data_IF_225754663003
#
_entry.id   IF_225754663003
#
_cell.length_a   1.000
_cell.length_b   1.000
_cell.length_c   1.000
_cell.angle_alpha   90.00
_cell.angle_beta   90.00
_cell.angle_gamma   90.00
#
_symmetry.space_group_name_H-M   'P 1'
#
loop_
_entity.id
_entity.type
_entity.pdbx_description
1 polymer ?
#
# COMPACT_ATOMS: atom_id res chain seq x y z
N UNK A 1 10.06 -54.87 68.40
CA UNK A 1 10.82 -53.93 68.16
C UNK A 1 10.94 -53.41 67.44
N UNK A 2 10.09 -52.44 66.80
CA UNK A 2 10.07 -51.99 65.25
C UNK A 2 10.20 -50.11 65.72
N UNK A 3 11.30 -49.48 65.35
CA UNK A 3 11.63 -48.25 65.40
C UNK A 3 11.35 -47.69 64.38
N UNK A 4 10.60 -46.51 64.56
CA UNK A 4 9.86 -45.47 64.12
C UNK A 4 10.76 -44.56 63.76
N UNK A 5 11.66 -44.49 62.56
CA UNK A 5 12.26 -43.43 62.00
C UNK A 5 12.15 -42.12 61.83
N UNK A 6 11.92 -41.30 62.71
CA UNK A 6 11.33 -39.43 62.44
C UNK A 6 12.17 -39.03 61.25
N UNK A 7 11.07 -38.81 60.41
CA UNK A 7 11.62 -37.90 59.00
C UNK A 7 11.65 -36.38 58.76
N UNK A 8 13.26 -36.08 59.03
CA UNK A 8 12.62 -34.47 59.28
C UNK A 8 12.24 -34.10 58.05
N UNK A 9 11.31 -33.44 57.73
CA UNK A 9 10.54 -32.53 56.87
C UNK A 9 11.73 -31.17 56.65
N UNK A 10 12.46 -30.84 55.61
CA UNK A 10 12.79 -29.09 55.14
C UNK A 10 11.44 -28.41 55.69
N UNK A 11 11.67 -27.19 56.31
CA UNK A 11 10.80 -26.01 56.48
C UNK A 11 10.91 -24.98 55.49
N UNK A 12 10.03 -25.17 54.40
CA UNK A 12 9.92 -24.44 53.07
C UNK A 12 10.01 -22.80 53.56
N UNK A 13 11.10 -21.81 53.20
CA UNK A 13 11.49 -20.77 53.75
C UNK A 13 10.03 -19.96 53.35
N UNK A 14 9.48 -19.28 54.16
CA UNK A 14 8.45 -18.69 53.97
C UNK A 14 8.81 -17.11 53.22
N UNK A 15 8.65 -17.02 51.65
CA UNK A 15 8.98 -16.16 51.12
C UNK A 15 8.08 -14.55 51.54
N UNK A 16 8.35 -13.79 52.39
CA UNK A 16 7.04 -12.56 52.84
C UNK A 16 6.77 -11.85 51.59
N UNK A 17 5.61 -12.16 51.61
CA UNK A 17 5.17 -11.16 50.62
C UNK A 17 4.93 -9.78 51.06
N UNK A 18 5.54 -9.35 50.25
CA UNK A 18 5.93 -7.53 50.34
C UNK A 18 4.28 -6.76 49.86
N UNK A 19 3.50 -6.74 50.51
CA UNK A 19 2.33 -5.89 49.76
C UNK A 19 2.84 -4.35 49.32
N UNK A 20 2.18 -4.18 47.84
CA UNK A 20 2.86 -3.00 47.69
C UNK A 20 1.30 -2.09 48.10
N UNK A 21 1.90 -0.72 48.29
CA UNK A 21 1.74 0.32 49.01
C UNK A 21 0.38 0.76 48.12
N UNK A 22 -0.91 1.58 48.30
CA UNK A 22 -1.38 1.96 47.21
C UNK A 22 -0.77 3.44 46.14
N UNK A 23 -0.07 3.74 47.04
CA UNK A 23 0.43 5.06 46.68
C UNK A 23 1.50 4.68 45.72
N UNK A 24 2.46 3.31 46.25
CA UNK A 24 3.63 2.72 45.14
C UNK A 24 3.03 2.50 43.51
N UNK A 25 1.70 1.77 43.60
CA UNK A 25 1.23 1.40 42.37
C UNK A 25 0.32 3.31 41.46
N UNK A 26 -0.35 3.73 42.04
CA UNK A 26 -0.32 5.36 41.95
C UNK A 26 0.64 6.18 41.42
N UNK A 27 1.58 6.19 41.71
CA UNK A 27 2.87 6.71 41.00
C UNK A 27 3.56 5.76 39.52
N UNK A 28 3.27 4.82 39.40
CA UNK A 28 3.90 4.04 38.34
C UNK A 28 2.91 4.38 37.37
N UNK A 29 1.40 4.32 37.45
CA UNK A 29 0.31 4.44 36.47
C UNK A 29 0.69 5.50 36.15
N UNK A 30 0.85 6.75 36.96
CA UNK A 30 1.00 8.49 36.58
C UNK A 30 1.80 8.28 35.64
N UNK A 31 3.07 7.62 35.71
CA UNK A 31 4.08 8.03 35.30
C UNK A 31 3.84 7.15 33.73
N UNK A 32 3.24 6.17 33.33
CA UNK A 32 3.02 5.46 32.49
C UNK A 32 2.08 6.12 31.47
N UNK A 33 1.13 7.10 32.27
CA UNK A 33 0.08 8.02 31.77
C UNK A 33 1.08 8.97 30.86
N UNK A 34 2.00 9.53 31.96
CA UNK A 34 2.58 10.71 31.28
C UNK A 34 3.62 10.17 30.00
N UNK A 35 4.17 8.93 30.21
CA UNK A 35 4.72 8.62 28.87
C UNK A 35 3.82 8.24 28.04
N UNK A 36 2.88 7.69 28.08
CA UNK A 36 1.98 7.25 26.55
C UNK A 36 1.40 8.58 25.87
N UNK A 37 1.26 9.71 27.21
CA UNK A 37 0.29 10.96 26.66
C UNK A 37 0.93 11.69 25.33
N UNK A 38 2.61 11.59 25.68
CA UNK A 38 3.82 12.03 25.54
C UNK A 38 3.79 11.61 23.93
N UNK A 39 3.67 9.88 23.88
CA UNK A 39 4.20 9.17 22.55
C UNK A 39 3.02 9.14 21.69
N UNK A 40 1.68 9.17 22.04
CA UNK A 40 0.51 9.46 21.20
C UNK A 40 0.96 10.45 19.94
N UNK A 41 0.97 11.79 20.21
CA UNK A 41 0.90 12.62 18.80
C UNK A 41 2.30 12.68 18.60
N UNK A 42 3.31 12.24 19.10
CA UNK A 42 4.53 11.55 17.85
C UNK A 42 4.26 10.35 16.83
N UNK A 43 3.71 8.99 17.59
CA UNK A 43 3.29 8.24 16.62
C UNK A 43 2.88 8.78 15.33
N UNK A 44 1.71 9.47 16.09
CA UNK A 44 1.20 9.90 14.04
C UNK A 44 2.22 10.86 13.34
N UNK A 45 2.72 11.55 14.04
CA UNK A 45 4.11 12.55 13.05
C UNK A 45 5.06 11.57 12.36
N UNK A 46 5.76 10.39 12.93
CA UNK A 46 6.34 9.51 12.63
C UNK A 46 5.88 8.44 11.61
N UNK A 47 4.07 8.52 11.80
CA UNK A 47 3.92 7.43 10.94
C UNK A 47 3.54 8.63 9.25
N UNK A 48 3.33 9.84 9.44
CA UNK A 48 3.17 10.34 8.40
C UNK A 48 3.74 10.99 7.67
N UNK A 49 5.06 11.52 8.15
CA UNK A 49 6.65 10.83 7.45
C UNK A 49 6.85 9.74 7.20
N UNK A 50 6.44 8.74 7.37
CA UNK A 50 6.90 7.02 6.73
C UNK A 50 6.13 7.02 5.52
N UNK A 51 5.03 7.26 5.51
CA UNK A 51 3.91 7.63 4.29
C UNK A 51 4.95 8.49 3.35
N UNK A 52 5.17 9.90 3.50
CA UNK A 52 5.79 10.75 2.64
C UNK A 52 7.53 10.45 2.51
N UNK A 53 7.83 9.98 2.89
CA UNK A 53 9.30 9.18 2.72
C UNK A 53 8.79 7.79 1.82
N UNK A 54 7.61 7.07 2.01
CA UNK A 54 7.13 5.97 0.78
C UNK A 54 6.77 6.57 -0.34
N UNK A 55 5.91 7.28 -0.33
CA UNK A 55 5.40 8.31 -1.47
C UNK A 55 6.94 9.07 -2.07
N UNK A 56 7.83 9.57 -1.36
CA UNK A 56 8.93 9.88 -1.92
C UNK A 56 10.42 9.09 -3.00
N UNK A 57 9.78 7.94 -2.08
CA UNK A 57 10.69 6.39 -3.03
C UNK A 57 10.51 5.95 -4.36
N UNK A 58 8.53 6.05 -4.33
CA UNK A 58 8.16 5.92 -5.49
C UNK A 58 8.48 6.60 -6.57
N UNK A 59 8.56 7.96 -6.19
CA UNK A 59 8.84 8.77 -7.10
C UNK A 59 10.08 8.70 -7.82
N UNK A 60 10.78 8.18 -6.62
CA UNK A 60 12.80 7.82 -6.80
C UNK A 60 12.82 7.00 -8.56
N UNK A 61 11.66 5.50 -7.51
CA UNK A 61 11.87 4.55 -8.79
C UNK A 61 11.34 5.00 -9.87
N UNK A 62 9.96 5.29 -9.72
CA UNK A 62 9.36 5.99 -11.49
C UNK A 62 10.70 7.04 -11.90
N UNK A 63 11.22 8.13 -11.86
CA UNK A 63 12.33 8.90 -12.41
C UNK A 63 13.43 8.12 -12.75
N UNK A 64 13.95 6.71 -11.69
CA UNK A 64 14.99 6.34 -12.32
C UNK A 64 14.39 5.30 -13.25
N UNK A 65 12.98 5.23 -13.62
CA UNK A 65 12.60 3.72 -14.22
C UNK A 65 12.79 5.21 -15.77
N UNK A 66 12.28 6.07 -15.65
CA UNK A 66 12.17 6.56 -17.06
C UNK A 66 13.67 7.26 -17.72
N UNK A 67 14.88 7.05 -16.45
CA UNK A 67 16.22 7.35 -17.18
C UNK A 67 16.16 5.76 -17.87
N UNK A 68 16.17 4.56 -17.19
CA UNK A 68 16.42 3.79 -17.87
C UNK A 68 15.38 3.02 -19.00
N UNK A 69 14.48 3.90 -18.99
CA UNK A 69 13.87 3.92 -20.36
C UNK A 69 14.24 4.97 -21.44
N UNK A 70 15.04 6.25 -21.01
CA UNK A 70 15.52 6.69 -21.85
C UNK A 70 16.85 6.44 -22.46
N UNK A 71 17.88 5.59 -21.80
CA UNK A 71 18.93 5.14 -22.03
C UNK A 71 18.65 3.87 -22.92
N UNK A 72 17.54 3.26 -22.84
CA UNK A 72 17.08 1.64 -23.82
C UNK A 72 16.45 2.63 -25.54
N UNK A 73 16.15 3.75 -25.11
CA UNK A 73 15.17 4.24 -26.54
C UNK A 73 15.94 5.52 -26.57
N UNK A 74 16.69 5.63 -27.49
CA UNK A 74 17.65 6.91 -27.79
C UNK A 74 16.63 7.76 -28.16
N UNK A 75 16.91 8.85 -27.40
CA UNK A 75 16.17 10.24 -28.19
C UNK A 75 14.15 10.69 -28.30
N UNK A 76 13.78 9.46 -26.79
CA UNK A 76 12.43 9.17 -27.06
C UNK A 76 12.56 9.08 -25.35
N UNK A 77 11.29 9.64 -24.74
CA UNK A 77 10.96 9.26 -23.54
C UNK A 77 9.43 9.20 -23.88
N UNK A 78 8.60 8.17 -22.31
CA UNK A 78 7.56 7.17 -22.62
C UNK A 78 6.58 8.50 -22.87
N UNK A 79 5.61 8.22 -24.20
CA UNK A 79 4.86 9.39 -24.49
C UNK A 79 3.94 9.26 -23.50
N UNK A 80 3.04 10.53 -23.04
CA UNK A 80 2.56 10.70 -22.16
C UNK A 80 0.73 10.00 -22.39
N UNK A 81 0.09 9.51 -23.46
CA UNK A 81 -0.76 8.98 -23.72
C UNK A 81 -0.50 8.32 -25.34
N UNK A 82 -1.36 7.59 -25.73
CA UNK A 82 -1.87 6.95 -27.69
C UNK A 82 -2.83 6.01 -27.08
N UNK A 83 -3.61 6.90 -27.97
CA UNK A 83 -5.76 6.30 -28.26
C UNK A 83 -5.40 5.09 -28.60
N UNK A 84 -6.48 4.28 -28.55
CA UNK A 84 -6.54 3.19 -29.50
C UNK A 84 -6.87 3.15 -30.86
N UNK A 85 -6.22 2.27 -31.70
CA UNK A 85 -6.46 1.37 -33.10
C UNK A 85 -7.77 1.05 -32.89
N UNK A 86 -8.99 2.39 -33.32
CA UNK A 86 -9.85 2.11 -33.90
C UNK A 86 -10.21 2.04 -35.24
N UNK A 87 -10.55 1.56 -36.37
CA UNK A 87 -10.48 2.10 -37.41
C UNK A 87 -9.61 2.15 -38.25
N UNK A 88 -8.75 1.86 -39.04
CA UNK A 88 -7.04 2.54 -38.70
C UNK A 88 -6.51 3.64 -38.72
N UNK A 89 -6.97 4.20 -37.50
CA UNK A 89 -6.97 5.73 -36.96
C UNK A 89 -6.59 6.19 -36.21
N UNK A 90 -5.66 6.83 -35.67
CA UNK A 90 -4.80 6.84 -34.38
C UNK A 90 -5.58 7.94 -34.08
N UNK A 91 -6.36 7.55 -32.74
CA UNK A 91 -7.17 8.66 -32.18
C UNK A 91 -7.04 9.59 -31.72
N UNK A 92 -5.06 10.01 -31.76
CA UNK A 92 -4.21 11.06 -31.10
C UNK A 92 -4.40 10.86 -29.18
N UNK A 93 -4.84 12.18 -28.52
CA UNK A 93 -5.00 11.88 -27.62
C UNK A 93 -6.67 11.90 -27.15
N UNK A 94 -7.25 11.25 -27.65
CA UNK A 94 -8.95 11.15 -27.82
C UNK A 94 -8.84 9.66 -27.76
N UNK A 95 -10.17 9.24 -26.90
CA UNK A 95 -10.38 7.63 -27.26
C UNK A 95 -9.80 6.52 -25.70
N UNK A 96 -10.04 5.59 -25.20
CA UNK A 96 -9.38 4.36 -24.61
C UNK A 96 -7.68 4.69 -25.06
N UNK A 97 -6.78 4.52 -24.29
CA UNK A 97 -6.01 4.57 -24.63
C UNK A 97 -4.47 4.13 -23.76
N UNK A 98 -3.17 3.87 -24.12
CA UNK A 98 -2.34 3.50 -22.77
C UNK A 98 -1.17 4.89 -22.72
N UNK A 99 -1.67 4.90 -21.46
CA UNK A 99 -0.91 6.14 -20.57
C UNK A 99 0.77 5.76 -20.74
N UNK A 100 1.64 6.73 -20.41
CA UNK A 100 3.14 6.66 -20.11
C UNK A 100 3.12 5.54 -18.92
N UNK A 101 2.81 5.19 -18.23
CA UNK A 101 3.18 4.18 -17.07
C UNK A 101 2.85 2.65 -17.34
N UNK A 102 2.42 2.60 -18.78
CA UNK A 102 2.47 0.99 -19.60
C UNK A 102 4.10 1.02 -19.92
N UNK A 103 3.94 1.73 -20.46
CA UNK A 103 5.61 1.66 -21.40
C UNK A 103 6.22 1.17 -20.12
N UNK A 104 6.39 2.16 -18.99
CA UNK A 104 7.15 2.27 -18.18
C UNK A 104 7.43 0.95 -16.89
N UNK A 105 6.66 0.17 -17.22
CA UNK A 105 6.42 -1.16 -16.18
C UNK A 105 7.17 -2.25 -16.48
N UNK A 106 8.29 -2.21 -17.47
CA UNK A 106 9.30 -3.29 -17.42
C UNK A 106 10.68 -2.64 -16.47
N UNK A 107 10.30 -0.95 -16.94
CA UNK A 107 11.49 -0.17 -15.92
C UNK A 107 11.36 0.13 -14.31
N UNK A 108 10.25 -0.42 -13.99
CA UNK A 108 10.56 -0.60 -12.61
C UNK A 108 9.59 -1.61 -11.83
N UNK A 109 10.49 -2.49 -12.39
CA UNK A 109 10.16 -3.92 -11.96
C UNK A 109 8.82 -4.83 -11.95
N UNK A 110 8.01 -4.44 -13.13
CA UNK A 110 6.95 -4.61 -13.45
C UNK A 110 6.67 -5.56 -14.59
N UNK A 111 7.54 -5.86 -15.01
CA UNK A 111 7.43 -7.32 -15.95
C UNK A 111 6.25 -7.84 -16.10
N UNK A 112 6.18 -8.64 -15.47
CA UNK A 112 5.47 -9.29 -15.66
C UNK A 112 4.04 -9.34 -15.98
N UNK A 113 3.30 -7.90 -15.38
CA UNK A 113 2.31 -7.48 -15.73
C UNK A 113 2.05 -6.76 -17.07
N UNK A 114 3.50 -6.02 -17.28
CA UNK A 114 3.72 -5.90 -18.73
C UNK A 114 4.08 -6.87 -19.71
N UNK A 115 3.93 -7.68 -20.06
CA UNK A 115 4.08 -9.42 -20.37
C UNK A 115 2.13 -9.82 -20.81
N UNK A 116 1.50 -9.70 -20.00
CA UNK A 116 -0.06 -9.52 -19.78
C UNK A 116 -0.91 -8.86 -20.90
N UNK A 117 -0.10 -7.62 -21.58
CA UNK A 117 -0.76 -6.34 -22.11
C UNK A 117 -0.59 -6.74 -23.59
N UNK A 118 -1.92 -7.00 -23.98
CA UNK A 118 -2.38 -7.49 -25.35
C UNK A 118 -2.43 -5.92 -26.13
N UNK A 119 -1.05 -5.02 -26.75
CA UNK A 119 -1.60 -4.01 -27.41
C UNK A 119 -1.78 -3.97 -29.10
N UNK A 120 -2.57 -5.38 -29.44
CA UNK A 120 -3.05 -5.36 -30.79
C UNK A 120 -4.53 -5.00 -29.91
N UNK A 121 -5.07 -4.99 -29.08
CA UNK A 121 -5.89 -4.91 -28.64
C UNK A 121 -6.44 -2.98 -27.52
N UNK A 122 -8.12 -2.91 -27.51
CA UNK A 122 -8.58 -2.33 -26.97
C UNK A 122 -7.66 -2.03 -25.24
N UNK A 123 -8.12 -0.80 -24.42
CA UNK A 123 -7.29 -1.23 -23.18
C UNK A 123 -8.92 -1.30 -22.33
N UNK A 124 -9.73 -2.01 -22.86
CA UNK A 124 -11.37 -2.43 -22.65
C UNK A 124 -10.85 -3.71 -22.25
N UNK A 125 -11.91 -4.57 -22.38
CA UNK A 125 -12.19 -6.15 -22.12
C UNK A 125 -11.13 -7.26 -22.33
N UNK A 126 -10.71 -7.11 -23.02
CA UNK A 126 -9.13 -7.56 -23.64
C UNK A 126 -7.90 -7.80 -22.73
N UNK A 127 -7.83 -6.24 -21.71
CA UNK A 127 -6.88 -6.24 -20.82
C UNK A 127 -7.83 -5.60 -19.60
N UNK A 128 -8.21 -6.38 -19.31
CA UNK A 128 -8.92 -6.16 -17.92
C UNK A 128 -8.63 -6.11 -16.64
N UNK A 129 -7.81 -7.44 -16.74
CA UNK A 129 -7.04 -7.33 -15.31
C UNK A 129 -6.00 -6.87 -15.01
N UNK A 130 -4.81 -6.16 -16.35
CA UNK A 130 -4.03 -5.42 -16.00
C UNK A 130 -4.65 -3.72 -15.57
N UNK A 131 -6.11 -3.36 -16.46
CA UNK A 131 -6.12 -2.02 -15.85
C UNK A 131 -6.69 -2.20 -14.76
N UNK A 132 -6.89 -3.05 -13.60
CA UNK A 132 -7.79 -2.88 -12.71
C UNK A 132 -6.31 -3.54 -11.66
N UNK A 133 -5.63 -3.33 -11.91
CA UNK A 133 -3.80 -3.90 -11.12
C UNK A 133 -3.56 -2.52 -10.68
N UNK A 134 -3.61 -2.33 -9.39
CA UNK A 134 -3.22 -1.74 -8.29
C UNK A 134 -1.34 -1.45 -8.29
N UNK A 135 -0.67 -0.57 -8.17
CA UNK A 135 0.42 -0.90 -8.53
C UNK A 135 1.15 0.12 -7.26
N UNK A 136 1.99 -0.46 -6.47
CA UNK A 136 2.19 0.34 -5.56
C UNK A 136 3.05 1.55 -5.79
N UNK A 137 3.96 1.07 -6.30
CA UNK A 137 5.00 2.54 -7.48
C UNK A 137 4.07 3.26 -8.03
N UNK A 138 2.78 3.75 -7.96
CA UNK A 138 2.32 4.92 -8.65
C UNK A 138 0.89 5.14 -7.85
N UNK A 139 1.30 4.65 -6.59
CA UNK A 139 0.03 5.26 -5.82
C UNK A 139 0.97 5.99 -4.17
N UNK A 140 0.66 6.84 -3.61
CA UNK A 140 1.09 7.35 -2.45
C UNK A 140 0.68 6.54 -1.35
N UNK A 141 0.51 6.14 0.05
CA UNK A 141 0.23 5.89 0.91
C UNK A 141 -0.41 6.82 1.18
N UNK A 142 -0.58 8.54 0.84
CA UNK A 142 -1.46 9.08 1.88
C UNK A 142 -2.70 9.24 0.65
N UNK A 143 -2.60 8.77 -0.51
CA UNK A 143 -3.39 8.84 -1.25
C UNK A 143 -4.86 8.30 -1.08
N UNK A 144 -5.59 8.78 -0.47
CA UNK A 144 -7.55 8.29 -0.02
C UNK A 144 -8.33 7.87 -1.68
N UNK A 145 -7.68 7.98 -2.94
CA UNK A 145 -8.74 7.65 -3.66
C UNK A 145 -8.89 6.14 -3.80
N UNK A 146 -9.88 6.47 -4.77
CA UNK A 146 -10.29 4.13 -5.29
C UNK A 146 -8.74 3.84 -5.73
N UNK A 147 -8.73 2.50 -5.36
CA UNK A 147 -7.95 1.55 -6.14
C UNK A 147 -7.31 1.51 -7.68
N UNK A 148 -8.59 1.68 -7.77
CA UNK A 148 -9.58 1.37 -9.39
C UNK A 148 -9.68 2.27 -9.72
N UNK A 149 -9.43 3.12 -11.15
CA UNK A 149 -10.10 3.93 -12.05
C UNK A 149 -10.90 3.44 -12.85
N UNK A 150 -12.41 3.67 -12.70
CA UNK A 150 -13.40 3.26 -12.99
C UNK A 150 -14.12 4.53 -13.95
N UNK A 151 -13.76 4.65 -15.75
CA UNK A 151 -13.53 5.57 -16.37
C UNK A 151 -15.14 6.31 -16.67
N UNK A 152 -16.60 5.53 -15.86
CA UNK A 152 -17.34 6.17 -16.04
C UNK A 152 -18.01 6.53 -14.35
N UNK A 153 -16.88 6.53 -13.16
CA UNK A 153 -18.00 7.19 -12.19
C UNK A 153 -16.80 8.66 -11.67
N UNK A 154 -15.45 8.19 -12.13
CA UNK A 154 -14.53 9.30 -11.53
C UNK A 154 -14.52 10.64 -12.56
N UNK A 155 -14.73 10.67 -13.42
CA UNK A 155 -15.41 11.61 -14.58
C UNK A 155 -16.36 12.58 -14.13
N UNK A 156 -16.34 13.61 -13.40
CA UNK A 156 -17.13 14.23 -13.21
C UNK A 156 -18.22 14.61 -14.34
N UNK A 157 -19.02 13.98 -15.07
CA UNK A 157 -19.97 14.20 -16.08
C UNK A 157 -21.50 14.11 -14.85
N UNK A 158 -22.40 15.21 -14.31
CA UNK A 158 -23.23 15.37 -13.70
C UNK A 158 -24.74 14.15 -13.76
N UNK A 159 -24.53 13.14 -14.94
CA UNK A 159 -25.34 12.41 -15.47
C UNK A 159 -25.51 10.96 -14.43
N UNK A 160 -25.72 10.97 -13.13
CA UNK A 160 -26.26 10.13 -12.27
C UNK A 160 -27.31 9.21 -13.12
N UNK A 161 -27.18 8.61 -13.98
CA UNK A 161 -27.91 6.80 -14.63
C UNK A 161 -26.96 5.95 -15.01
N UNK A 162 -26.51 4.97 -14.32
CA UNK A 162 -26.65 3.40 -15.34
C UNK A 162 -25.16 3.21 -14.85
N UNK A 163 -24.40 2.87 -13.45
CA UNK A 163 -23.03 2.58 -14.20
C UNK A 163 -23.97 1.02 -12.95
N UNK A 164 -22.96 -0.05 -13.60
CA UNK A 164 -23.24 -1.16 -13.33
C UNK A 164 -22.74 -1.69 -11.87
N UNK A 165 -23.04 -2.07 -10.89
CA UNK A 165 -22.60 -2.73 -9.86
C UNK A 165 -21.43 -3.66 -9.96
N UNK A 166 -19.98 -3.38 -9.75
CA UNK A 166 -19.31 -4.07 -10.10
C UNK A 166 -18.16 -4.40 -8.50
N UNK A 167 -18.96 -4.94 -7.69
CA UNK A 167 -19.21 -5.49 -6.30
C UNK A 167 -19.15 -6.75 -6.25
N UNK A 168 -18.50 -7.45 -7.34
CA UNK A 168 -18.18 -8.79 -7.11
C UNK A 168 -16.93 -9.25 -7.08
N UNK A 169 -16.25 -9.03 -5.78
CA UNK A 169 -14.69 -9.43 -5.63
C UNK A 169 -15.35 -10.97 -5.92
N UNK A 170 -13.86 -11.59 -6.00
CA UNK A 170 -13.64 -13.09 -5.81
C UNK A 170 -13.72 -13.67 -4.54
N UNK A 171 -14.56 -14.66 -4.13
CA UNK A 171 -14.21 -15.30 -3.47
C UNK A 171 -13.21 -16.24 -3.27
#
# INVERSE_FOLDING_TARGET
MRFQKQKNVPRGTSYKRSGFTLIELLVVIAIIGVLVGLLLPAVQQAREAARRSSCSNNMKQIGLGIHTFADANPETFPVGWIGEYENPEIHGDEGEGWGFSTRLLPYIEQNNLYNLIDFDQAVGSANATVRTTVISAFRCPSDTGSDSFNPGLDGGSNDEEDAPDVTAGPT
#
